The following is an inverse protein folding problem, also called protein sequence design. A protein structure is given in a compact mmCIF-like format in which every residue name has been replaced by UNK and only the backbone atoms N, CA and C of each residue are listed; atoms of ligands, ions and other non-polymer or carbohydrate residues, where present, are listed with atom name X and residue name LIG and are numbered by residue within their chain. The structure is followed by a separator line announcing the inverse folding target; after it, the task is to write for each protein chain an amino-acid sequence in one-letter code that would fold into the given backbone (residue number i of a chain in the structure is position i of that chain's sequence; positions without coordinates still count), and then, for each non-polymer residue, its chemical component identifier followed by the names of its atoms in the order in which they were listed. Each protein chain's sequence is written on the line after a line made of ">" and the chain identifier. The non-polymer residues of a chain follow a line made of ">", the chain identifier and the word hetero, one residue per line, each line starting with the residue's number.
data_IF_986262116680
#
_entry.id   IF_986262116680
#
_cell.length_a   1.000
_cell.length_b   1.000
_cell.length_c   1.000
_cell.angle_alpha   90.00
_cell.angle_beta   90.00
_cell.angle_gamma   90.00
#
_symmetry.space_group_name_H-M   'P 1'
#
loop_
_entity.id
_entity.type
_entity.pdbx_description
1 polymer ?
#
# COMPACT_ATOMS: atom_id res chain seq x y z
N UNK A 1 73.45 -48.76 9.67
CA UNK A 1 72.47 -49.34 9.30
C UNK A 1 70.90 -49.10 10.30
N UNK A 2 69.53 -49.15 9.56
CA UNK A 2 68.41 -49.01 10.06
C UNK A 2 67.60 -47.67 10.75
N UNK A 3 67.31 -47.56 8.83
CA UNK A 3 66.14 -46.79 9.08
C UNK A 3 64.87 -47.01 10.26
N UNK A 4 64.07 -45.67 10.49
CA UNK A 4 62.74 -46.28 11.22
C UNK A 4 61.98 -44.92 10.72
N UNK A 5 61.36 -44.40 9.54
CA UNK A 5 60.20 -43.66 8.82
C UNK A 5 58.92 -44.04 9.73
N UNK A 6 58.31 -43.48 11.10
CA UNK A 6 57.15 -43.78 11.07
C UNK A 6 56.26 -42.98 9.99
N UNK A 7 55.44 -44.02 9.39
CA UNK A 7 54.06 -43.81 8.91
C UNK A 7 53.57 -43.56 9.34
N UNK A 8 52.35 -42.23 9.41
CA UNK A 8 51.26 -41.72 10.38
C UNK A 8 49.95 -40.86 9.32
N UNK A 9 49.19 -41.74 8.82
CA UNK A 9 48.03 -41.53 7.99
C UNK A 9 47.30 -39.91 8.08
N UNK A 10 47.15 -39.66 6.83
CA UNK A 10 46.09 -38.41 6.39
C UNK A 10 45.01 -38.89 7.19
N UNK A 11 43.96 -38.04 7.61
CA UNK A 11 42.95 -38.26 7.66
C UNK A 11 41.95 -37.07 7.74
N UNK A 12 41.33 -36.19 6.52
CA UNK A 12 40.67 -35.63 5.90
C UNK A 12 39.63 -35.48 7.24
N UNK A 13 39.69 -33.62 7.51
CA UNK A 13 38.54 -33.27 8.17
C UNK A 13 37.84 -32.21 7.42
N UNK A 14 37.13 -32.47 6.52
CA UNK A 14 36.30 -31.56 5.81
C UNK A 14 34.82 -31.99 6.27
N UNK A 15 34.22 -30.48 6.59
CA UNK A 15 32.45 -30.50 6.53
C UNK A 15 32.13 -30.64 8.21
N UNK A 16 31.81 -29.17 8.50
CA UNK A 16 30.89 -28.69 9.32
C UNK A 16 30.27 -27.30 9.62
N UNK A 17 30.41 -26.87 8.11
CA UNK A 17 29.93 -25.10 8.29
C UNK A 17 29.37 -25.24 7.11
N UNK A 18 27.58 -25.81 8.00
CA UNK A 18 26.52 -25.09 7.34
C UNK A 18 25.54 -24.41 7.95
N UNK A 19 25.22 -23.77 9.13
CA UNK A 19 25.10 -23.17 10.47
C UNK A 19 24.30 -22.14 8.88
N UNK A 20 22.92 -22.51 8.26
CA UNK A 20 21.89 -22.13 7.75
C UNK A 20 21.15 -21.24 8.47
N UNK A 21 22.05 -19.80 8.09
CA UNK A 21 20.77 -18.79 8.52
C UNK A 21 19.70 -18.97 7.98
N UNK A 22 18.78 -19.76 8.04
CA UNK A 22 17.31 -19.79 7.99
C UNK A 22 16.98 -18.32 8.77
N UNK A 23 16.73 -17.27 8.07
CA UNK A 23 16.60 -16.03 8.50
C UNK A 23 14.64 -16.53 8.26
N UNK A 24 13.82 -16.15 9.03
CA UNK A 24 12.40 -16.70 9.51
C UNK A 24 12.03 -15.56 8.13
N UNK A 25 11.54 -16.57 7.32
CA UNK A 25 11.11 -15.48 5.85
C UNK A 25 9.84 -14.84 5.96
N UNK A 26 8.81 -14.71 7.54
CA UNK A 26 7.87 -14.02 8.29
C UNK A 26 8.40 -12.85 9.11
N UNK A 27 9.71 -12.63 8.66
CA UNK A 27 9.97 -10.97 8.93
C UNK A 27 10.17 -9.92 8.48
N UNK A 28 9.48 -10.01 6.51
CA UNK A 28 9.04 -9.31 6.25
C UNK A 28 7.90 -9.49 5.70
N UNK A 29 7.18 -9.64 6.65
CA UNK A 29 5.56 -8.67 7.17
C UNK A 29 5.64 -7.38 7.09
N UNK A 30 5.80 -6.60 6.05
CA UNK A 30 6.24 -5.35 5.83
C UNK A 30 4.53 -4.60 6.72
N UNK A 31 4.50 -4.06 7.72
CA UNK A 31 3.27 -3.51 7.87
C UNK A 31 2.52 -2.90 6.46
N UNK A 32 1.62 -3.30 6.43
CA UNK A 32 0.42 -2.95 5.28
C UNK A 32 0.30 -1.79 6.20
N UNK A 33 -0.06 -0.70 5.74
CA UNK A 33 -0.63 0.50 5.82
C UNK A 33 -2.14 0.65 6.08
N UNK A 34 -2.88 0.56 7.17
CA UNK A 34 -3.95 0.48 7.40
C UNK A 34 -4.53 1.56 7.28
N UNK A 35 -5.56 1.60 6.11
CA UNK A 35 -6.21 2.67 5.67
C UNK A 35 -7.76 2.79 6.46
N UNK A 36 -7.76 3.95 7.52
CA UNK A 36 -9.46 4.16 8.33
C UNK A 36 -10.00 4.91 6.88
N UNK A 37 -11.50 4.45 6.69
CA UNK A 37 -12.12 4.93 5.79
C UNK A 37 -12.88 6.35 5.89
N UNK A 38 -13.24 6.49 7.63
CA UNK A 38 -13.81 7.74 7.63
C UNK A 38 -12.65 9.17 7.47
N UNK A 39 -11.61 8.75 8.39
CA UNK A 39 -10.32 9.52 8.00
C UNK A 39 -9.62 9.77 6.96
N UNK A 40 -9.94 8.61 5.69
CA UNK A 40 -9.42 8.85 4.04
C UNK A 40 -10.27 10.15 3.47
N UNK A 41 -12.05 9.46 3.98
CA UNK A 41 -12.96 10.43 3.36
C UNK A 41 -13.10 11.83 3.41
N UNK A 42 -12.90 11.52 4.90
CA UNK A 42 -12.78 13.39 5.39
C UNK A 42 -11.38 14.12 4.84
N UNK A 43 -10.08 13.42 4.79
CA UNK A 43 -8.88 14.27 4.35
C UNK A 43 -9.17 14.78 2.97
N UNK A 44 -10.15 14.20 1.89
CA UNK A 44 -10.26 14.68 0.57
C UNK A 44 -11.94 15.39 0.63
N UNK A 45 -12.89 15.41 1.44
CA UNK A 45 -13.70 16.35 1.49
C UNK A 45 -15.19 15.65 1.05
N UNK A 46 -15.14 14.40 1.38
CA UNK A 46 -16.63 13.78 1.13
C UNK A 46 -17.05 13.16 2.26
N UNK A 47 -18.47 13.33 1.61
CA UNK A 47 -19.69 12.31 2.72
C UNK A 47 -20.02 10.85 1.61
N UNK A 48 -19.97 10.00 2.42
CA UNK A 48 -20.02 8.98 2.05
C UNK A 48 -21.28 8.14 2.61
N UNK A 49 -21.92 7.47 2.07
CA UNK A 49 -23.95 7.54 2.69
C UNK A 49 -23.82 6.09 3.20
N UNK A 50 -22.99 4.90 3.22
CA UNK A 50 -22.52 4.21 4.44
C UNK A 50 -21.43 3.50 4.02
N UNK A 51 -20.68 4.03 5.16
CA UNK A 51 -18.99 2.86 5.62
C UNK A 51 -19.34 2.15 5.85
N UNK A 52 -19.89 0.79 4.87
CA UNK A 52 -20.25 -0.48 5.58
C UNK A 52 -18.67 -0.93 6.41
N UNK A 53 -17.65 -0.77 6.16
CA UNK A 53 -15.98 -1.05 6.32
C UNK A 53 -15.24 0.21 7.35
N UNK A 54 -14.86 -0.17 8.20
CA UNK A 54 -13.91 0.88 8.80
C UNK A 54 -12.76 0.85 8.05
N UNK A 55 -12.00 -0.33 7.29
CA UNK A 55 -11.21 0.16 6.79
C UNK A 55 -10.89 -0.51 5.54
N UNK A 56 -10.53 0.11 4.32
CA UNK A 56 -10.38 -0.41 3.06
C UNK A 56 -9.42 -1.17 3.30
N UNK A 57 -9.21 -2.18 2.47
CA UNK A 57 -8.79 -3.49 2.04
C UNK A 57 -8.32 -3.35 0.61
N UNK A 58 -7.21 -4.23 0.59
CA UNK A 58 -7.00 -4.22 -1.16
C UNK A 58 -8.06 -5.28 -1.92
N UNK A 59 -8.40 -4.16 -3.33
CA UNK A 59 -9.44 -4.78 -3.80
C UNK A 59 -10.68 -4.49 -3.49
N UNK A 60 -10.55 -3.44 -2.09
CA UNK A 60 -11.99 -2.65 -1.78
C UNK A 60 -12.12 -1.28 -2.23
N UNK A 61 -13.45 -0.91 -2.37
CA UNK A 61 -13.71 0.19 -3.16
C UNK A 61 -14.95 1.19 -2.10
N UNK A 62 -14.60 2.64 -2.00
CA UNK A 62 -15.70 3.19 -1.30
C UNK A 62 -16.27 3.98 -2.34
N UNK A 63 -17.60 4.36 -2.47
CA UNK A 63 -18.26 5.32 -3.26
C UNK A 63 -18.85 6.62 -2.13
N UNK A 64 -18.72 7.52 -2.46
CA UNK A 64 -18.97 8.78 -2.31
C UNK A 64 -19.47 10.09 -3.28
N UNK A 65 -19.82 11.19 -2.16
CA UNK A 65 -19.81 12.63 -3.09
C UNK A 65 -19.03 13.20 -2.61
N UNK A 66 -18.76 14.52 -3.73
CA UNK A 66 -17.41 15.55 -3.02
C UNK A 66 -17.97 16.82 -2.91
N UNK A 67 -17.75 16.91 -1.41
CA UNK A 67 -18.70 17.96 -0.58
C UNK A 67 -17.71 19.45 -0.17
N UNK A 68 -16.63 19.51 -0.68
CA UNK A 68 -15.61 19.68 -0.79
C UNK A 68 -14.53 19.66 -1.79
N UNK A 69 -14.98 20.37 -2.69
CA UNK A 69 -13.69 20.35 -3.98
C UNK A 69 -12.71 20.69 -4.29
N UNK A 70 -12.37 21.76 -3.45
CA UNK A 70 -11.19 22.61 -3.64
C UNK A 70 -10.04 21.43 -2.87
N UNK A 71 -10.39 20.32 -2.19
CA UNK A 71 -9.89 19.59 -1.29
C UNK A 71 -9.42 18.38 -2.77
N UNK A 72 -10.18 17.85 -3.66
CA UNK A 72 -9.96 17.49 -4.91
C UNK A 72 -8.75 17.89 -6.08
N UNK A 73 -8.66 19.42 -5.82
CA UNK A 73 -7.98 20.33 -6.85
C UNK A 73 -6.38 19.86 -6.09
N UNK A 74 -6.59 19.68 -4.82
CA UNK A 74 -4.89 19.59 -3.83
C UNK A 74 -4.21 18.31 -4.45
N UNK A 75 -5.13 17.29 -5.12
CA UNK A 75 -4.48 16.17 -5.85
C UNK A 75 -4.78 15.94 -7.21
N UNK A 76 -4.93 17.53 -8.08
CA UNK A 76 -4.79 17.82 -9.27
C UNK A 76 -6.02 17.18 -9.74
N UNK A 77 -6.99 17.09 -9.01
CA UNK A 77 -8.31 16.82 -9.80
C UNK A 77 -9.31 18.09 -10.00
N UNK A 78 -8.82 18.87 -10.78
CA UNK A 78 -9.81 20.37 -11.22
C UNK A 78 -11.27 20.22 -12.23
N UNK A 79 -11.57 21.25 -11.63
CA UNK A 79 -13.10 21.16 -12.30
C UNK A 79 -14.49 20.95 -12.02
N UNK A 80 -14.34 20.18 -10.85
CA UNK A 80 -14.77 19.23 -10.45
C UNK A 80 -16.17 19.80 -9.14
N UNK A 81 -17.42 20.03 -9.54
CA UNK A 81 -18.20 20.87 -8.19
C UNK A 81 -19.14 19.30 -7.12
N UNK A 82 -19.55 20.29 -6.34
CA UNK A 82 -20.09 19.75 -5.04
C UNK A 82 -21.18 19.14 -5.41
N UNK A 83 -21.08 17.50 -5.04
CA UNK A 83 -22.07 16.19 -5.63
C UNK A 83 -21.34 15.72 -6.69
N UNK A 84 -20.23 16.15 -7.11
CA UNK A 84 -19.79 15.12 -7.93
C UNK A 84 -19.62 13.49 -7.41
N UNK A 85 -19.69 12.42 -8.15
CA UNK A 85 -19.29 11.53 -7.42
C UNK A 85 -17.87 10.84 -7.01
N UNK A 86 -17.33 10.53 -6.44
CA UNK A 86 -15.93 9.82 -5.89
C UNK A 86 -15.98 8.50 -5.54
N UNK A 87 -15.10 7.73 -5.81
CA UNK A 87 -14.91 6.31 -5.90
C UNK A 87 -13.54 6.36 -5.48
N UNK A 88 -12.84 5.53 -4.63
CA UNK A 88 -11.58 5.69 -3.50
C UNK A 88 -11.67 3.91 -3.28
N UNK A 89 -10.78 3.56 -4.41
CA UNK A 89 -10.70 2.07 -4.74
C UNK A 89 -8.97 2.02 -3.89
N UNK A 90 -8.63 0.81 -3.23
CA UNK A 90 -7.38 0.27 -2.80
C UNK A 90 -7.06 -0.85 -4.15
N UNK A 91 -5.71 -0.18 -4.65
CA UNK A 91 -5.56 -1.38 -5.70
C UNK A 91 -4.41 -1.66 -5.23
N UNK A 92 -3.36 -1.38 -4.53
CA UNK A 92 -2.16 -1.89 -3.84
C UNK A 92 -2.10 -1.87 -2.48
N UNK A 93 -1.30 -2.51 -1.70
CA UNK A 93 -1.43 -2.29 -0.43
C UNK A 93 -0.55 -0.72 0.13
N UNK A 94 0.08 -0.04 -0.85
CA UNK A 94 0.18 1.27 -0.11
C UNK A 94 -0.16 2.27 -1.69
N UNK A 95 -1.24 1.97 -2.66
CA UNK A 95 -1.57 2.85 -3.14
C UNK A 95 -3.20 2.72 -3.33
N UNK A 96 -3.75 3.63 -3.52
CA UNK A 96 -5.04 4.00 -4.14
C UNK A 96 -5.62 4.97 -5.16
N UNK A 97 -6.54 4.79 -5.77
CA UNK A 97 -6.93 5.63 -6.82
C UNK A 97 -8.33 6.06 -6.66
N UNK A 98 -8.40 7.07 -6.59
CA UNK A 98 -9.39 8.41 -6.36
C UNK A 98 -9.89 8.61 -8.02
N UNK A 99 -11.31 7.95 -8.03
CA UNK A 99 -11.76 8.39 -9.49
C UNK A 99 -13.42 9.46 -8.88
N UNK A 100 -13.03 10.67 -9.86
CA UNK A 100 -14.45 11.03 -10.08
C UNK A 100 -15.44 11.71 -11.37
N UNK A 101 -16.43 10.96 -11.31
CA UNK A 101 -17.17 11.56 -12.26
C UNK A 101 -18.39 12.52 -11.96
N UNK A 102 -18.29 13.44 -12.56
CA UNK A 102 -19.51 14.39 -13.23
C UNK A 102 -20.15 14.33 -14.13
N UNK A 103 -21.44 14.40 -13.74
CA UNK A 103 -22.37 14.58 -15.03
C UNK A 103 -23.20 15.75 -15.54
N UNK A 104 -23.31 16.32 -14.03
CA UNK A 104 -23.58 17.92 -14.65
C UNK A 104 -22.84 19.27 -13.95
N UNK A 105 -22.94 20.41 -14.63
CA UNK A 105 -23.32 20.69 -15.35
C UNK A 105 -22.66 20.19 -17.01
N UNK A 106 -21.79 19.56 -17.03
CA UNK A 106 -21.43 18.80 -18.06
C UNK A 106 -20.39 17.62 -17.76
N UNK A 107 -20.33 16.08 -18.25
CA UNK A 107 -20.40 15.12 -18.04
C UNK A 107 -18.23 15.40 -17.84
N UNK A 108 -17.64 15.01 -16.37
CA UNK A 108 -16.29 15.02 -16.45
C UNK A 108 -15.89 14.05 -16.04
N UNK A 109 -15.02 13.39 -16.21
CA UNK A 109 -14.07 12.41 -15.62
C UNK A 109 -12.49 13.11 -14.82
N UNK A 110 -12.33 12.30 -14.18
CA UNK A 110 -10.75 12.40 -13.67
C UNK A 110 -10.40 11.23 -12.73
N UNK A 111 -8.65 10.81 -12.69
CA UNK A 111 -8.62 9.96 -12.23
C UNK A 111 -7.07 9.79 -11.46
N UNK A 112 -6.93 9.89 -10.36
CA UNK A 112 -5.19 10.24 -9.74
C UNK A 112 -5.06 8.75 -8.76
N UNK A 113 -4.04 8.25 -9.21
CA UNK A 113 -3.30 7.05 -8.59
C UNK A 113 -2.35 7.70 -7.15
N UNK A 114 -2.80 7.91 -5.96
CA UNK A 114 -2.09 8.14 -4.56
C UNK A 114 -1.43 6.86 -3.89
N UNK A 115 -0.43 7.39 -3.41
CA UNK A 115 0.49 6.90 -2.37
C UNK A 115 0.18 6.90 -1.00
N UNK A 116 0.23 5.70 -0.31
CA UNK A 116 -0.57 5.55 1.13
C UNK A 116 1.31 5.91 2.10
N UNK A 117 1.25 6.73 3.16
CA UNK A 117 2.45 6.63 3.66
C UNK A 117 2.12 5.09 4.67
N UNK A 118 3.36 5.25 5.43
CA UNK A 118 3.48 4.05 6.70
C UNK A 118 2.07 4.33 7.86
N UNK A 119 1.71 5.64 7.99
CA UNK A 119 0.83 5.69 8.59
C UNK A 119 -0.52 5.66 8.49
N UNK A 120 -0.79 5.47 7.24
CA UNK A 120 -2.24 5.42 6.65
C UNK A 120 -2.32 6.68 5.91
N UNK A 121 -1.55 7.26 5.65
CA UNK A 121 -2.23 8.94 5.12
C UNK A 121 -1.86 9.11 3.53
N UNK A 122 -2.82 10.11 3.44
CA UNK A 122 -2.82 10.48 1.88
C UNK A 122 -1.04 11.08 1.46
N UNK A 123 -0.34 10.54 0.39
CA UNK A 123 0.29 11.30 0.07
C UNK A 123 0.23 12.11 -1.54
N UNK A 124 0.17 13.26 -0.98
CA UNK A 124 -0.41 14.23 -2.07
C UNK A 124 0.67 14.19 -3.53
N UNK A 125 0.51 14.29 -4.57
CA UNK A 125 1.40 14.58 -5.65
C UNK A 125 2.27 15.74 -5.61
#
# INVERSE_FOLDING_TARGET
>A
MRTCLARGRLHLLVLATALALVAPADALRAQRPEIDVTRFTHELGLVVAEARKAHLAVGDAVTGSAMQPALLQRLGINGMHRGARVVIARVAPDHVTVEVDELLPAPQRAAVKLRVGDDGTLQLP
#
